data_IF_123390333786
#
_entry.id   IF_123390333786
#
_cell.length_a   1.000
_cell.length_b   1.000
_cell.length_c   1.000
_cell.angle_alpha   90.00
_cell.angle_beta   90.00
_cell.angle_gamma   90.00
#
_symmetry.space_group_name_H-M   'P 1'
#
loop_
_entity.id
_entity.type
_entity.pdbx_description
1 polymer ?
#
# COMPACT_ATOMS: atom_id res chain seq x y z
N UNK A 1 -10.74 5.62 10.36
CA UNK A 1 -9.95 4.51 10.03
C UNK A 1 -9.46 3.25 10.05
N UNK A 2 -9.66 2.47 9.60
CA UNK A 2 -9.42 1.06 9.73
C UNK A 2 -8.37 -0.06 11.07
N UNK A 3 -8.77 -0.16 12.07
CA UNK A 3 -8.07 -0.83 13.22
C UNK A 3 -6.93 -1.77 12.38
N UNK A 4 -7.44 -2.51 11.46
CA UNK A 4 -6.55 -3.92 11.26
C UNK A 4 -5.77 -3.59 10.54
N UNK A 5 -6.16 -2.97 9.37
CA UNK A 5 -4.53 -2.43 8.14
C UNK A 5 -3.98 -1.97 8.72
N UNK A 6 -4.14 -0.81 9.88
CA UNK A 6 -3.33 -0.08 10.38
C UNK A 6 -2.24 -0.68 11.42
N UNK A 7 -3.25 -1.56 12.27
CA UNK A 7 -2.49 -2.54 12.92
C UNK A 7 -0.79 -3.23 11.99
N UNK A 8 -1.17 -3.68 10.92
CA UNK A 8 -0.66 -4.54 9.80
C UNK A 8 0.78 -3.92 9.62
N UNK A 9 0.52 -2.26 9.20
CA UNK A 9 1.76 -1.79 8.58
C UNK A 9 2.59 -1.01 9.42
N UNK A 10 1.90 -0.56 11.07
CA UNK A 10 2.46 -0.46 11.66
C UNK A 10 3.85 -1.90 12.48
N UNK A 11 3.04 -2.83 12.67
CA UNK A 11 4.12 -4.14 12.90
C UNK A 11 5.38 -3.66 11.80
N UNK A 12 4.38 -4.05 10.39
CA UNK A 12 6.11 -3.77 9.72
C UNK A 12 6.73 -2.93 9.21
N UNK A 13 6.77 -2.00 9.78
CA UNK A 13 7.39 -0.47 9.72
C UNK A 13 8.34 -0.94 11.57
N UNK A 14 7.27 -0.62 12.30
CA UNK A 14 8.43 -1.45 13.63
C UNK A 14 9.62 -2.05 13.46
N UNK A 15 9.30 -3.00 12.49
CA UNK A 15 10.45 -4.07 12.42
C UNK A 15 11.60 -3.48 11.26
N UNK A 16 11.43 -2.44 10.68
CA UNK A 16 12.16 -1.91 9.74
C UNK A 16 11.86 -2.73 8.25
N UNK A 17 10.97 -3.45 8.67
CA UNK A 17 10.27 -4.23 6.75
C UNK A 17 10.33 -3.35 5.42
N UNK A 18 9.82 -2.27 5.69
CA UNK A 18 9.72 -1.64 4.37
C UNK A 18 11.07 -0.87 3.84
N UNK A 19 11.54 -0.58 5.26
CA UNK A 19 13.53 0.02 4.75
C UNK A 19 13.75 -0.31 3.24
N UNK A 20 14.72 0.39 2.81
CA UNK A 20 15.39 -0.20 1.44
C UNK A 20 14.41 -1.03 0.25
N UNK A 21 12.90 -1.25 0.76
CA UNK A 21 11.79 -1.63 -0.44
C UNK A 21 11.73 -0.74 -1.80
N UNK A 22 11.72 -1.09 -3.11
CA UNK A 22 11.09 -0.35 -4.11
C UNK A 22 9.36 -0.42 -4.30
N UNK A 23 9.05 0.42 -5.25
CA UNK A 23 8.16 0.77 -6.14
C UNK A 23 8.42 -0.08 -6.90
N UNK A 24 7.92 -1.39 -7.35
CA UNK A 24 8.11 -2.28 -8.11
C UNK A 24 7.07 -1.89 -9.15
N UNK A 25 5.96 -1.40 -9.40
CA UNK A 25 4.81 -1.49 -10.15
C UNK A 25 4.41 0.06 -10.11
N UNK A 26 4.38 0.76 -11.31
CA UNK A 26 4.36 1.78 -11.43
C UNK A 26 3.69 2.58 -12.50
N UNK A 27 2.15 2.98 -12.97
CA UNK A 27 1.58 3.19 -13.99
C UNK A 27 1.63 4.74 -13.10
N UNK A 28 1.97 5.66 -14.72
CA UNK A 28 1.25 6.94 -14.64
C UNK A 28 -0.12 7.19 -14.59
N UNK A 29 -0.42 8.05 -14.25
CA UNK A 29 -2.05 8.52 -14.19
C UNK A 29 -2.77 7.43 -13.19
N UNK A 30 -2.45 6.41 -12.92
CA UNK A 30 -2.97 5.63 -11.96
C UNK A 30 -2.38 5.66 -10.47
N UNK A 31 -1.89 4.65 -10.01
CA UNK A 31 -0.96 4.21 -9.03
C UNK A 31 0.62 4.17 -8.54
N UNK A 32 0.99 4.10 -7.56
CA UNK A 32 2.81 3.72 -7.49
C UNK A 32 2.57 2.34 -6.19
N UNK A 33 2.79 1.18 -6.94
CA UNK A 33 2.73 0.27 -6.01
C UNK A 33 4.25 -0.02 -5.81
N UNK A 34 4.29 -0.71 -4.21
CA UNK A 34 5.51 -1.23 -3.09
C UNK A 34 5.34 -2.16 -2.28
N UNK A 35 6.07 -2.56 -0.92
CA UNK A 35 5.93 -3.18 -0.45
C UNK A 35 6.13 -4.96 -0.45
N UNK A 36 6.42 -5.61 -1.74
CA UNK A 36 7.21 -6.66 -1.61
C UNK A 36 8.61 -6.84 -1.26
N UNK A 37 9.20 -7.39 -0.49
CA UNK A 37 10.74 -7.49 0.20
C UNK A 37 11.12 -8.19 -1.05
N UNK A 38 10.65 -9.06 -2.30
CA UNK A 38 11.48 -9.40 -3.13
C UNK A 38 10.89 -8.25 -4.66
N UNK A 39 10.28 -7.44 -4.26
CA UNK A 39 10.43 -6.56 -5.97
C UNK A 39 9.68 -7.33 -6.63
N UNK A 40 9.08 -8.43 -6.88
CA UNK A 40 8.56 -8.97 -8.09
C UNK A 40 6.90 -8.72 -8.14
N UNK A 41 6.18 -8.64 -6.60
CA UNK A 41 4.96 -8.48 -7.21
C UNK A 41 3.98 -9.44 -6.78
N UNK A 42 4.87 -10.46 -5.83
CA UNK A 42 4.56 -11.89 -5.40
C UNK A 42 4.71 -11.71 -4.15
N UNK A 43 6.10 -11.33 -3.48
CA UNK A 43 6.29 -11.64 -1.94
C UNK A 43 5.73 -10.72 -1.15
N UNK A 44 5.50 -11.14 -0.01
CA UNK A 44 4.84 -10.52 1.29
C UNK A 44 5.83 -10.98 2.34
N UNK A 45 4.87 -10.38 3.64
CA UNK A 45 5.47 -10.84 5.31
C UNK A 45 5.32 -12.40 5.59
N UNK A 46 4.84 -12.99 4.85
CA UNK A 46 4.67 -14.91 4.98
C UNK A 46 3.34 -14.31 5.60
N UNK A 47 2.49 -14.35 5.36
CA UNK A 47 1.43 -14.29 6.33
C UNK A 47 0.21 -13.32 5.26
N UNK A 48 -1.32 -13.81 5.15
CA UNK A 48 -2.39 -12.59 4.89
C UNK A 48 -3.27 -12.12 5.93
N UNK A 49 -3.19 -10.89 5.85
CA UNK A 49 -4.53 -10.23 6.63
C UNK A 49 -6.32 -10.32 5.95
N UNK A 50 -6.98 -9.82 6.88
CA UNK A 50 -9.04 -9.98 6.00
C UNK A 50 -8.45 -8.52 5.61
N UNK A 51 -9.35 -8.72 4.40
CA UNK A 51 -9.74 -7.43 3.42
C UNK A 51 -10.87 -6.40 3.80
N UNK A 52 -10.45 -5.71 4.16
CA UNK A 52 -11.30 -4.58 4.86
C UNK A 52 -11.77 -3.41 4.18
N UNK A 53 -12.98 -3.90 2.94
CA UNK A 53 -13.27 -3.34 1.91
C UNK A 53 -14.89 -3.73 1.92
N UNK A 54 -16.18 -2.60 1.30
CA UNK A 54 -17.31 -2.67 1.26
C UNK A 54 -17.63 -4.36 0.72
N UNK A 55 -17.26 -4.79 -0.26
CA UNK A 55 -17.78 -5.82 -0.94
C UNK A 55 -17.12 -7.54 -0.48
N UNK A 56 -16.26 -7.31 0.79
CA UNK A 56 -15.83 -8.34 1.78
C UNK A 56 -16.73 -8.09 3.13
N UNK A 57 -17.88 -7.19 3.03
CA UNK A 57 -18.63 -7.27 4.32
C UNK A 57 -18.40 -6.06 5.59
N UNK A 58 -17.14 -5.33 4.81
CA UNK A 58 -16.32 -4.38 6.00
C UNK A 58 -16.78 -2.86 5.42
N UNK A 59 -17.85 -2.34 6.13
CA UNK A 59 -17.56 -0.73 5.86
C UNK A 59 -16.48 0.07 5.80
N UNK A 60 -16.37 0.29 4.99
CA UNK A 60 -15.21 1.11 3.94
C UNK A 60 -15.28 2.82 3.46
N UNK A 61 -15.88 3.65 3.59
CA UNK A 61 -16.12 4.61 2.73
C UNK A 61 -15.03 5.20 1.88
N UNK A 62 -14.00 5.00 2.61
CA UNK A 62 -12.79 5.80 1.57
C UNK A 62 -12.50 5.49 0.56
N UNK A 63 -12.87 6.78 -0.26
CA UNK A 63 -12.58 6.82 -1.97
C UNK A 63 -11.16 6.49 -2.62
N UNK A 64 -11.10 6.39 -3.77
CA UNK A 64 -9.63 6.12 -4.20
C UNK A 64 -9.09 7.68 -5.38
N UNK A 65 -9.30 8.47 -3.91
CA UNK A 65 -8.87 9.57 -4.93
C UNK A 65 -7.29 10.53 -4.87
N UNK A 66 -6.51 10.93 -5.54
CA UNK A 66 -5.24 11.12 -5.77
C UNK A 66 -4.86 11.31 -3.91
N UNK A 67 -3.72 10.37 -3.80
CA UNK A 67 -3.12 10.86 -2.62
C UNK A 67 -3.37 9.84 -1.85
N UNK A 68 -4.54 8.85 -1.83
CA UNK A 68 -5.04 7.64 -1.01
C UNK A 68 -3.99 6.56 -1.24
N UNK A 69 -4.00 6.01 0.31
CA UNK A 69 -2.57 5.10 0.27
C UNK A 69 -3.85 3.61 0.13
N UNK A 70 -3.76 2.45 -0.21
CA UNK A 70 -4.54 1.19 -0.08
C UNK A 70 -3.34 0.18 -0.18
N UNK A 71 -3.97 -1.17 0.20
CA UNK A 71 -3.25 -2.33 0.41
C UNK A 71 -3.89 -3.01 -0.95
N UNK A 72 -2.55 -3.17 -1.45
CA UNK A 72 -2.64 -4.23 -2.70
C UNK A 72 -3.02 -5.80 -2.25
N UNK A 73 -3.52 -6.46 -3.39
CA UNK A 73 -4.06 -8.18 -2.94
C UNK A 73 -3.96 -8.81 -4.31
N UNK A 74 -3.96 -10.25 -4.09
CA UNK A 74 -4.78 -11.35 -4.85
C UNK A 74 -5.43 -10.55 -5.37
N UNK A 75 -6.55 -11.40 -6.32
CA UNK A 75 -8.18 -12.03 -6.51
C UNK A 75 -8.65 -12.39 -5.24
N UNK A 76 -8.48 -12.97 -4.54
CA UNK A 76 -8.68 -13.45 -3.31
C UNK A 76 -8.54 -12.37 -2.08
N UNK A 77 -10.38 -12.34 -1.54
CA UNK A 77 -10.48 -10.97 -1.17
C UNK A 77 -9.57 -10.96 0.33
N UNK A 78 -9.15 -11.92 0.87
CA UNK A 78 -8.44 -12.03 2.72
C UNK A 78 -6.87 -12.37 2.08
N UNK A 79 -6.00 -12.15 0.93
CA UNK A 79 -4.89 -12.51 0.39
C UNK A 79 -4.04 -10.85 0.89
N UNK A 80 -4.20 -9.96 0.86
CA UNK A 80 -3.37 -9.17 1.51
C UNK A 80 -2.38 -8.91 2.49
N UNK A 81 -1.12 -8.30 2.18
CA UNK A 81 0.02 -8.69 3.26
C UNK A 81 1.00 -7.38 3.63
N UNK A 82 1.46 -7.37 2.95
CA UNK A 82 2.61 -5.69 3.12
C UNK A 82 2.62 -5.02 1.96
N UNK A 83 2.08 -5.75 0.78
CA UNK A 83 2.11 -4.78 -0.79
C UNK A 83 0.84 -3.84 0.01
N UNK A 84 1.17 -2.16 -0.54
CA UNK A 84 0.44 -1.03 -1.09
C UNK A 84 0.42 -0.52 -1.64
N UNK A 85 -0.14 0.61 -2.33
CA UNK A 85 -0.18 1.48 -3.37
C UNK A 85 -0.66 2.71 -3.00
N UNK A 86 -0.14 3.97 -3.66
CA UNK A 86 -0.40 4.95 -3.88
C UNK A 86 -0.92 5.73 -4.38
N UNK A 87 -2.01 6.48 -4.60
CA UNK A 87 -2.86 6.92 -6.15
C UNK A 87 -2.53 8.23 -6.38
N UNK A 88 -2.04 8.22 -7.53
CA UNK A 88 -1.30 9.06 -8.68
C UNK A 88 -3.02 9.82 -9.09
N UNK A 89 -3.55 9.55 -9.48
CA UNK A 89 -5.44 10.18 -9.73
C UNK A 89 -6.32 9.33 -9.46
N UNK A 90 -7.39 10.05 -9.43
CA UNK A 90 -8.28 9.20 -8.82
C UNK A 90 -8.67 8.07 -9.57
N UNK A 91 -9.26 6.90 -9.02
CA UNK A 91 -9.71 5.84 -9.31
C UNK A 91 -10.73 5.25 -9.24
N UNK A 92 -11.99 5.67 -8.97
CA UNK A 92 -13.31 5.52 -8.57
C UNK A 92 -13.42 3.71 -8.77
N UNK A 93 -13.24 2.81 -10.20
CA UNK A 93 -13.00 2.02 -9.89
C UNK A 93 -12.68 0.81 -8.88
N UNK A 94 -12.12 1.26 -7.89
CA UNK A 94 -11.42 0.81 -7.05
C UNK A 94 -12.38 0.69 -5.82
N UNK A 95 -13.37 1.69 -5.56
CA UNK A 95 -14.06 1.92 -4.95
C UNK A 95 -14.63 0.43 -4.03
N UNK A 96 -14.62 0.22 -2.88
CA UNK A 96 -15.26 -0.85 -2.45
C UNK A 96 -14.66 -1.90 -2.67
N UNK A 97 -13.86 -2.18 -3.85
CA UNK A 97 -13.08 -3.58 -4.03
C UNK A 97 -11.42 -3.54 -3.28
N UNK A 98 -11.18 -2.58 -2.69
CA UNK A 98 -9.88 -2.49 -2.04
C UNK A 98 -9.63 -1.55 -0.70
N UNK A 99 -8.86 -2.07 0.17
CA UNK A 99 -8.90 -1.64 1.38
C UNK A 99 -8.23 -0.55 1.63
N UNK A 100 -8.39 1.17 1.22
CA UNK A 100 -7.97 1.97 1.18
C UNK A 100 -7.83 2.40 2.87
N UNK A 101 -6.91 3.00 3.22
CA UNK A 101 -6.27 3.49 4.78
C UNK A 101 -5.79 4.26 5.13
N UNK A 102 -5.39 5.16 4.25
CA UNK A 102 -4.95 6.38 4.88
C UNK A 102 -4.68 7.51 3.28
N UNK A 103 -4.25 8.56 4.02
CA UNK A 103 -3.99 9.60 2.54
C UNK A 103 -2.68 10.24 2.64
N UNK A 104 -2.05 11.19 1.85
CA UNK A 104 -1.09 11.82 2.17
C UNK A 104 -1.57 12.99 2.67
N UNK A 105 -0.58 13.43 3.32
CA UNK A 105 -0.50 15.14 3.39
C UNK A 105 0.38 16.15 3.42
N UNK A 106 1.27 15.47 2.98
CA UNK A 106 2.94 16.36 2.91
C UNK A 106 3.45 15.23 1.68
N UNK A 107 4.06 15.58 0.83
CA UNK A 107 4.73 15.00 -0.22
C UNK A 107 4.34 14.18 -1.25
N UNK A 108 3.06 15.19 -1.77
CA UNK A 108 2.50 14.43 -3.10
C UNK A 108 3.28 14.89 -4.23
N UNK A 109 4.34 15.85 -4.67
CA UNK A 109 5.24 16.42 -5.35
C UNK A 109 6.63 15.16 -5.89
N UNK A 110 6.96 14.36 -4.41
CA UNK A 110 7.62 12.94 -4.84
C UNK A 110 6.58 11.78 -5.43
N UNK A 111 5.72 11.26 -4.89
CA UNK A 111 4.53 10.47 -5.44
C UNK A 111 4.56 10.87 -7.19
N UNK A 112 4.29 11.96 -7.66
CA UNK A 112 3.87 12.25 -8.37
C UNK A 112 5.54 12.19 -9.71
N UNK A 113 6.50 12.56 -9.11
CA UNK A 113 7.95 12.51 -9.71
C UNK A 113 8.22 10.76 -9.49
N UNK A 114 8.12 9.72 -8.89
CA UNK A 114 7.99 8.35 -9.22
C UNK A 114 7.27 8.18 -10.16
N UNK A 115 6.01 8.84 -10.23
CA UNK A 115 4.46 7.91 -10.92
C UNK A 115 5.25 8.42 -12.58
N UNK A 116 6.05 9.42 -12.80
CA UNK A 116 6.39 10.34 -13.99
C UNK A 116 7.59 9.77 -14.55
N UNK A 117 8.54 8.19 -13.73
CA UNK A 117 9.76 7.78 -13.87
C UNK A 117 9.37 6.39 -14.64
N UNK A 118 10.42 6.91 -16.01
CA UNK A 118 9.97 6.26 -16.83
C UNK A 118 10.07 4.22 -16.34
N UNK A 119 9.18 3.53 -16.92
CA UNK A 119 9.61 2.12 -16.71
C UNK A 119 9.57 1.32 -18.16
N UNK A 120 9.16 -0.07 -17.79
CA UNK A 120 9.60 -0.52 -18.75
C UNK A 120 8.23 -1.69 -19.23
N UNK A 121 8.00 -2.47 -20.04
CA UNK A 121 6.51 -2.71 -20.65
C UNK A 121 5.95 -4.01 -19.60
N UNK A 122 6.34 -4.35 -18.43
CA UNK A 122 5.65 -4.79 -16.91
C UNK A 122 5.54 -3.49 -15.95
N UNK A 123 5.68 -2.10 -16.48
CA UNK A 123 5.15 -1.20 -15.90
C UNK A 123 6.59 -1.00 -14.61
N UNK A 124 7.46 -1.93 -14.14
CA UNK A 124 8.50 -1.20 -12.90
C UNK A 124 9.64 -0.42 -13.92
N UNK A 125 9.79 0.42 -13.05
CA UNK A 125 10.71 1.55 -12.95
C UNK A 125 12.03 0.86 -13.53
N UNK A 126 12.64 1.68 -14.36
CA UNK A 126 13.80 1.19 -15.28
C UNK A 126 14.96 1.53 -13.90
N UNK A 127 15.00 2.55 -13.78
CA UNK A 127 15.76 2.99 -12.50
C UNK A 127 14.77 2.30 -11.24
N UNK A 128 15.85 1.97 -10.10
CA UNK A 128 14.78 1.59 -8.85
C UNK A 128 14.77 3.00 -7.73
N UNK A 129 13.23 2.67 -7.53
CA UNK A 129 12.76 3.90 -6.87
C UNK A 129 12.58 3.55 -5.11
N UNK A 130 13.37 3.56 -4.52
CA UNK A 130 13.10 3.24 -3.13
C UNK A 130 13.11 3.60 -2.28
N UNK A 131 12.41 3.12 -1.21
CA UNK A 131 12.21 3.46 0.42
C UNK A 131 13.46 3.44 1.15
N UNK A 132 14.25 4.62 1.41
CA UNK A 132 14.97 4.57 2.64
C UNK A 132 14.93 3.79 3.73
N UNK A 133 14.23 5.04 4.23
CA UNK A 133 13.68 4.31 5.66
C UNK A 133 12.03 5.50 5.78
N UNK A 134 11.19 3.88 6.56
CA UNK A 134 10.44 4.32 7.13
C UNK A 134 9.69 3.97 8.34
N UNK A 135 9.14 5.04 8.71
CA UNK A 135 8.78 5.53 10.21
C UNK A 135 7.69 5.56 10.66
N UNK A 136 6.97 5.02 11.91
CA UNK A 136 5.62 5.05 12.36
C UNK A 136 5.68 6.19 13.47
N UNK A 137 4.75 7.22 13.63
CA UNK A 137 4.10 7.51 14.88
C UNK A 137 2.74 7.24 15.34
N UNK A 138 2.84 6.85 16.91
CA UNK A 138 1.89 6.19 16.84
C UNK A 138 1.09 7.06 18.25
N UNK A 139 1.73 8.20 18.43
CA UNK A 139 1.07 9.06 19.66
C UNK A 139 0.67 8.67 20.89
N UNK A 140 1.44 7.65 21.25
CA UNK A 140 1.64 6.48 22.42
C UNK A 140 0.23 5.92 22.49
N UNK A 141 -0.47 5.47 21.43
CA UNK A 141 -1.56 4.43 20.98
C UNK A 141 -0.63 3.13 21.18
N UNK A 142 -0.67 1.94 21.39
CA UNK A 142 -0.04 0.36 21.33
C UNK A 142 -1.54 -0.24 20.59
N UNK A 143 -1.03 -0.72 19.39
CA UNK A 143 -2.31 -1.38 18.59
C UNK A 143 -1.57 -3.29 18.41
N UNK A 144 -2.32 -3.72 19.30
CA UNK A 144 -2.44 -4.96 19.09
C UNK A 144 -2.27 -5.88 17.51
N UNK A 145 -1.54 -6.85 17.53
CA UNK A 145 -1.06 -7.65 16.31
C UNK A 145 -2.11 -7.72 15.26
N UNK A 146 -2.39 -7.82 14.08
CA UNK A 146 -3.19 -8.21 13.30
C UNK A 146 -4.01 -9.82 13.40
N UNK A 147 -5.19 -10.37 12.79
CA UNK A 147 -5.54 -11.52 13.01
C UNK A 147 -4.48 -12.06 11.45
N UNK A 148 -3.75 -13.15 11.37
CA UNK A 148 -3.13 -13.47 10.40
C UNK A 148 -3.53 -14.81 10.45
N UNK A 149 -3.31 -14.74 8.23
CA UNK A 149 -4.12 -16.26 7.54
C UNK A 149 -3.08 -16.59 7.38
#
# INVERSE_FOLDING_TARGET
LHPRVRRQRQMCIRDSFYDGLIFHRVIRGFMIQGGDPEGTGCGGPGYSIKGEFSQNGFKNDLKHTEGVLSMARSMMPDSAGSQFFIMHKNSPHLDGSYAAFGKIIEGMDVVNKIAETATDYNDRPLEDQRMKTVTVETFGVDYPEPERY
#
